data_IF_007525693712
#
_entry.id   IF_007525693712
#
_cell.length_a   1.000
_cell.length_b   1.000
_cell.length_c   1.000
_cell.angle_alpha   90.00
_cell.angle_beta   90.00
_cell.angle_gamma   90.00
#
_symmetry.space_group_name_H-M   'P 1'
#
loop_
_entity.id
_entity.type
_entity.pdbx_description
1 polymer ?
#
# COMPACT_ATOMS: atom_id res chain seq x y z
N UNK A 1 -8.10 -16.97 -1.05
CA UNK A 1 -8.63 -15.86 0.05
C UNK A 1 -10.59 -16.39 -0.06
N UNK A 2 -11.30 -16.08 0.90
CA UNK A 2 -12.68 -16.28 0.77
C UNK A 2 -13.19 -15.03 0.19
N UNK A 3 -14.82 -15.10 -0.59
CA UNK A 3 -14.98 -13.93 -1.48
C UNK A 3 -15.32 -13.20 -0.56
N UNK A 4 -16.08 -13.13 1.19
CA UNK A 4 -16.05 -12.10 1.92
C UNK A 4 -14.74 -11.57 2.41
N UNK A 5 -13.46 -12.13 2.31
CA UNK A 5 -12.27 -11.12 2.58
C UNK A 5 -12.04 -10.62 1.63
N UNK A 6 -12.17 -11.27 0.51
CA UNK A 6 -11.74 -10.36 -0.69
C UNK A 6 -12.65 -8.97 -1.44
N UNK A 7 -13.76 -9.22 -0.86
CA UNK A 7 -14.92 -8.22 -0.68
C UNK A 7 -14.82 -6.67 -0.05
N UNK A 8 -14.43 -7.11 1.78
CA UNK A 8 -14.17 -6.54 2.88
C UNK A 8 -12.90 -5.18 2.56
N UNK A 9 -11.81 -6.14 1.68
CA UNK A 9 -10.57 -6.00 1.57
C UNK A 9 -10.38 -4.41 0.40
N UNK A 10 -11.56 -4.90 -0.65
CA UNK A 10 -11.30 -4.20 -1.69
C UNK A 10 -12.42 -2.80 -1.60
N UNK A 11 -13.06 -3.00 -0.47
CA UNK A 11 -13.89 -1.91 0.10
C UNK A 11 -13.09 -0.97 0.79
N UNK A 12 -12.69 -1.67 1.56
CA UNK A 12 -11.75 -0.85 2.89
C UNK A 12 -10.23 0.03 1.72
N UNK A 13 -9.44 -0.94 0.54
CA UNK A 13 -8.51 -0.20 -0.01
C UNK A 13 -9.48 0.80 -0.95
N UNK A 14 -10.27 0.77 -1.68
CA UNK A 14 -10.95 1.88 -2.19
C UNK A 14 -10.98 3.14 -1.51
N UNK A 15 -11.66 2.86 -0.04
CA UNK A 15 -11.86 4.09 0.82
C UNK A 15 -10.75 4.75 1.23
N UNK A 16 -9.82 4.11 1.83
CA UNK A 16 -8.47 4.31 2.35
C UNK A 16 -7.68 4.98 1.59
N UNK A 17 -7.33 4.80 0.31
CA UNK A 17 -6.91 5.50 -0.56
C UNK A 17 -7.63 6.73 -1.77
N UNK A 18 -8.84 6.58 -1.77
CA UNK A 18 -9.90 7.12 -2.56
C UNK A 18 -9.69 6.92 -3.97
N UNK A 19 -10.08 5.90 -4.25
CA UNK A 19 -9.85 5.19 -5.61
C UNK A 19 -10.46 4.38 -5.30
N UNK A 20 -12.27 4.28 -6.29
CA UNK A 20 -12.90 3.73 -6.62
C UNK A 20 -12.88 2.43 -7.51
N UNK A 21 -11.97 2.91 -8.53
CA UNK A 21 -11.99 1.81 -9.23
C UNK A 21 -10.87 0.27 -8.74
N UNK A 22 -10.39 0.58 -7.65
CA UNK A 22 -9.71 -0.68 -7.06
C UNK A 22 -10.37 -2.07 -7.08
N UNK A 23 -10.01 -2.99 -8.12
CA UNK A 23 -10.03 -4.55 -7.66
C UNK A 23 -9.05 -5.12 -7.12
N UNK A 24 -9.94 -6.28 -6.28
CA UNK A 24 -9.09 -7.44 -6.24
C UNK A 24 -9.29 -8.42 -7.07
N UNK A 25 -8.29 -9.10 -7.55
CA UNK A 25 -8.48 -10.57 -8.29
C UNK A 25 -7.60 -11.71 -7.65
N UNK A 26 -8.29 -12.59 -7.06
CA UNK A 26 -7.45 -13.51 -6.47
C UNK A 26 -7.10 -14.55 -7.61
N UNK A 27 -5.73 -15.17 -6.89
CA UNK A 27 -4.60 -15.76 -7.42
C UNK A 27 -5.43 -17.37 -7.28
N UNK A 28 -4.56 -18.25 -7.98
CA UNK A 28 -4.45 -19.56 -7.46
C UNK A 28 -3.75 -19.98 -6.21
N UNK A 29 -3.11 -19.00 -5.32
CA UNK A 29 -2.61 -19.32 -4.12
C UNK A 29 -3.54 -18.78 -3.30
N UNK A 30 -4.25 -19.32 -2.49
CA UNK A 30 -5.01 -19.27 -1.02
C UNK A 30 -4.85 -17.37 -0.34
N UNK A 31 -3.38 -17.86 -0.18
CA UNK A 31 -2.98 -16.66 0.93
C UNK A 31 -2.38 -15.49 -0.29
N UNK A 32 -3.07 -15.56 -0.99
CA UNK A 32 -2.39 -14.32 -2.08
C UNK A 32 -3.12 -13.36 -2.70
N UNK A 33 -3.60 -12.76 -3.14
CA UNK A 33 -4.35 -11.58 -4.30
C UNK A 33 -3.56 -10.18 -4.73
N UNK A 34 -4.13 -9.90 -5.93
CA UNK A 34 -3.92 -8.89 -6.77
C UNK A 34 -4.35 -7.77 -6.66
N UNK A 35 -3.86 -7.03 -6.38
CA UNK A 35 -4.52 -5.14 -6.88
C UNK A 35 -4.58 -4.80 -7.78
N UNK A 36 -5.93 -4.00 -8.33
CA UNK A 36 -5.53 -3.80 -9.84
C UNK A 36 -6.33 -2.46 -9.85
N UNK A 37 -5.86 -1.35 -10.51
CA UNK A 37 -6.80 -0.29 -10.58
C UNK A 37 -6.79 -0.23 -12.32
N UNK A 38 -8.29 -0.30 -12.40
CA UNK A 38 -9.03 -0.71 -13.75
C UNK A 38 -8.03 -1.81 -14.25
N UNK A 39 -7.42 -1.67 -15.53
CA UNK A 39 -6.94 -2.97 -16.42
C UNK A 39 -5.28 -2.80 -15.90
N UNK A 40 -4.31 -1.98 -14.63
CA UNK A 40 -3.28 -1.78 -14.40
C UNK A 40 -2.89 -2.92 -13.14
N UNK A 41 -2.33 -3.69 -13.20
CA UNK A 41 -1.55 -4.65 -11.90
C UNK A 41 -1.32 -2.76 -11.13
N UNK A 42 -1.32 -2.94 -9.65
CA UNK A 42 -1.19 -2.35 -8.89
C UNK A 42 -0.18 -2.21 -7.51
N UNK A 43 -0.95 -3.19 -6.93
CA UNK A 43 -0.15 -3.99 -5.84
C UNK A 43 -0.44 -5.17 -5.36
N UNK A 44 0.17 -6.07 -4.31
CA UNK A 44 -0.25 -7.71 -3.97
C UNK A 44 -0.31 -7.47 -2.30
N UNK A 45 -1.75 -8.17 -2.40
CA UNK A 45 -1.79 -8.51 -0.86
C UNK A 45 -1.85 -9.83 -0.42
N UNK A 46 -0.83 -10.09 0.58
CA UNK A 46 -1.00 -11.38 1.39
C UNK A 46 -1.70 -11.40 2.77
N UNK A 47 -2.27 -13.09 3.02
CA UNK A 47 -2.80 -13.08 3.79
C UNK A 47 -2.20 -13.76 4.90
N UNK A 48 -2.21 -13.15 6.09
CA UNK A 48 -1.13 -14.18 7.31
C UNK A 48 -1.79 -14.04 8.43
N UNK A 49 -2.35 -15.27 8.87
CA UNK A 49 -2.72 -15.81 10.06
C UNK A 49 -1.85 -16.49 11.30
N UNK A 50 -0.23 -16.47 10.78
CA UNK A 50 0.34 -16.75 11.83
C UNK A 50 0.11 -15.99 13.02
N UNK A 51 0.58 -17.20 14.19
CA UNK A 51 -0.16 -16.63 15.94
C UNK A 51 -1.60 -16.50 16.31
N UNK A 52 -2.60 -17.01 15.11
CA UNK A 52 -3.80 -16.88 15.31
C UNK A 52 -4.13 -15.67 15.17
N UNK A 53 -3.54 -14.59 14.47
CA UNK A 53 -3.87 -12.97 14.11
C UNK A 53 -4.15 -12.89 12.99
N UNK A 54 -4.71 -12.64 12.64
CA UNK A 54 -5.42 -12.88 11.39
C UNK A 54 -5.35 -11.36 10.65
N UNK A 55 -4.15 -11.11 9.88
CA UNK A 55 -3.91 -9.86 9.13
C UNK A 55 -3.67 -9.60 7.68
N UNK A 56 -3.66 -8.48 6.57
CA UNK A 56 -2.93 -9.12 5.31
C UNK A 56 -1.98 -7.77 5.31
N UNK A 57 -1.07 -7.84 3.72
CA UNK A 57 -0.01 -7.34 3.90
C UNK A 57 -0.14 -6.72 2.35
N UNK A 58 -0.45 -5.25 2.02
CA UNK A 58 -0.30 -4.68 1.00
C UNK A 58 0.73 -4.34 0.51
N UNK A 59 1.08 -4.82 -0.25
CA UNK A 59 2.45 -4.33 -0.77
C UNK A 59 2.33 -3.36 -2.38
N UNK A 60 3.30 -2.26 -2.16
CA UNK A 60 3.41 -1.73 -3.69
C UNK A 60 4.67 -1.43 -4.28
N UNK A 61 5.19 -1.72 -5.05
CA UNK A 61 7.00 -1.26 -5.49
C UNK A 61 6.76 -0.59 -6.29
N UNK A 62 7.61 0.84 -6.66
CA UNK A 62 7.48 1.58 -8.15
C UNK A 62 9.08 1.84 -8.16
N UNK A 63 9.44 2.31 -8.94
CA UNK A 63 10.41 3.27 -9.36
C UNK A 63 10.63 4.80 -10.10
N UNK A 64 11.38 5.77 -9.24
CA UNK A 64 11.32 6.96 -10.16
C UNK A 64 12.71 7.10 -10.57
N UNK A 65 12.78 7.96 -11.15
CA UNK A 65 14.38 8.55 -11.53
C UNK A 65 14.68 9.58 -10.42
N UNK A 66 16.40 9.77 -10.40
CA UNK A 66 16.12 10.56 -8.95
C UNK A 66 15.70 12.51 -9.11
N UNK A 67 15.57 12.71 -10.70
CA UNK A 67 15.11 13.90 -10.80
C UNK A 67 13.39 14.08 -10.29
N UNK A 68 12.61 12.72 -10.28
CA UNK A 68 11.57 12.43 -9.87
C UNK A 68 11.05 12.38 -8.68
N UNK A 69 12.19 12.06 -7.64
CA UNK A 69 12.15 11.66 -6.46
C UNK A 69 12.17 12.50 -5.58
N UNK A 70 12.75 14.09 -6.14
CA UNK A 70 13.14 15.05 -5.27
C UNK A 70 11.69 15.62 -4.80
N UNK A 71 10.37 14.79 -5.69
CA UNK A 71 9.15 14.95 -4.79
C UNK A 71 8.22 14.26 -4.56
N UNK A 72 8.74 13.12 -3.88
CA UNK A 72 8.43 11.55 -3.90
C UNK A 72 6.85 11.86 -3.23
N UNK A 73 6.63 12.48 -2.41
CA UNK A 73 5.15 12.80 -1.53
C UNK A 73 4.19 13.28 -2.41
N UNK A 74 4.71 14.39 -3.70
CA UNK A 74 3.19 15.05 -4.47
C UNK A 74 3.38 13.56 -5.36
N UNK A 75 4.28 12.72 -6.01
CA UNK A 75 4.02 11.99 -6.73
C UNK A 75 3.02 10.35 -5.96
N UNK A 76 3.58 10.71 -4.57
CA UNK A 76 2.51 9.66 -3.81
C UNK A 76 0.93 9.86 -3.84
N UNK A 77 1.12 11.40 -3.81
CA UNK A 77 -0.46 11.92 -3.77
C UNK A 77 -1.26 12.06 -5.07
N UNK A 78 -0.59 12.00 -6.02
CA UNK A 78 -0.94 11.63 -7.54
C UNK A 78 -1.52 10.14 -7.36
N UNK A 79 -0.29 9.32 -7.33
CA UNK A 79 -0.50 7.66 -7.69
C UNK A 79 -2.05 7.24 -6.70
N UNK A 80 -2.26 7.52 -5.50
CA UNK A 80 -3.01 7.30 -4.59
C UNK A 80 -4.55 7.92 -4.32
N UNK A 81 -4.18 9.08 -5.75
CA UNK A 81 -5.36 10.53 -5.62
C UNK A 81 -5.57 10.55 -4.18
N UNK A 82 -4.77 11.29 -3.73
CA UNK A 82 -5.05 11.88 -1.55
C UNK A 82 -4.20 12.67 -1.73
N UNK A 83 -4.82 14.16 -1.77
CA UNK A 83 -4.03 15.16 -1.18
C UNK A 83 -3.45 15.56 -0.25
N UNK A 84 -3.88 14.84 0.73
CA UNK A 84 -4.13 14.86 2.45
C UNK A 84 -2.62 13.95 2.95
N UNK A 85 -2.10 13.08 1.87
CA UNK A 85 -1.26 12.25 1.99
C UNK A 85 0.16 12.65 2.55
N UNK A 86 1.00 12.41 3.31
CA UNK A 86 2.22 13.10 3.94
C UNK A 86 2.90 12.07 4.46
N UNK A 87 4.60 12.36 3.96
CA UNK A 87 5.49 11.68 4.57
C UNK A 87 6.33 12.48 6.09
N UNK A 88 6.55 11.64 6.76
CA UNK A 88 7.27 11.84 7.62
C UNK A 88 8.17 10.97 7.85
N UNK A 89 9.63 11.55 8.14
CA UNK A 89 11.07 10.62 8.31
C UNK A 89 10.95 9.90 9.53
N UNK A 90 11.44 8.85 9.30
CA UNK A 90 11.76 8.07 10.69
C UNK A 90 12.97 8.38 11.05
N UNK A 91 13.23 7.90 12.62
CA UNK A 91 14.71 8.75 12.87
C UNK A 91 15.73 7.40 12.46
N UNK A 92 15.31 6.36 11.81
CA UNK A 92 16.26 5.39 11.56
C UNK A 92 16.78 6.06 10.08
N UNK A 93 18.16 5.99 9.88
CA UNK A 93 18.83 6.74 8.82
C UNK A 93 18.92 5.82 7.71
N UNK A 94 18.13 4.46 7.34
CA UNK A 94 17.77 3.99 6.17
C UNK A 94 17.06 4.35 4.92
N UNK A 95 16.68 5.74 4.77
CA UNK A 95 15.99 6.26 4.01
C UNK A 95 14.55 5.84 3.91
N UNK A 96 14.18 5.05 4.89
CA UNK A 96 12.47 5.19 5.04
C UNK A 96 11.97 5.94 5.86
N UNK A 97 10.86 6.35 5.44
CA UNK A 97 9.52 7.28 6.11
C UNK A 97 8.03 6.96 6.30
N UNK A 98 7.58 7.49 7.15
CA UNK A 98 6.23 7.01 7.11
C UNK A 98 5.01 7.91 6.51
N UNK A 99 3.88 7.16 5.81
CA UNK A 99 3.19 7.44 4.98
C UNK A 99 2.02 8.11 6.00
N UNK A 100 1.32 9.14 6.29
CA UNK A 100 -0.10 9.61 7.11
C UNK A 100 -0.86 10.17 6.10
N UNK A 101 -2.28 9.52 5.87
CA UNK A 101 -3.27 10.62 5.71
C UNK A 101 -3.60 10.91 6.90
N UNK A 102 -3.97 12.14 6.59
CA UNK A 102 -4.67 13.00 7.65
C UNK A 102 -3.50 13.12 8.92
N UNK A 103 -3.97 13.06 9.98
CA UNK A 103 -3.44 12.53 11.09
C UNK A 103 -2.96 11.01 11.65
N UNK A 104 -3.53 10.19 10.56
CA UNK A 104 -3.05 8.79 10.66
C UNK A 104 -1.94 8.18 10.18
N UNK A 105 -1.42 6.93 10.69
CA UNK A 105 -0.40 6.53 9.99
C UNK A 105 -0.76 5.13 9.00
N UNK A 106 -0.30 4.99 8.00
CA UNK A 106 -0.93 4.53 7.04
C UNK A 106 0.06 3.11 6.89
N UNK A 107 1.08 3.37 6.60
CA UNK A 107 1.90 2.57 5.68
C UNK A 107 3.24 2.99 6.01
N UNK A 108 5.04 1.93 5.63
CA UNK A 108 6.33 2.69 5.65
C UNK A 108 6.01 2.98 4.12
N UNK A 109 7.44 3.53 4.27
CA UNK A 109 7.97 3.96 2.67
C UNK A 109 9.35 2.97 2.82
N UNK A 110 9.68 2.49 2.12
CA UNK A 110 11.38 2.12 1.70
C UNK A 110 11.82 2.44 0.40
N UNK A 111 12.70 2.84 0.25
CA UNK A 111 13.88 3.32 -0.46
C UNK A 111 14.92 2.59 -0.48
N UNK A 112 15.60 2.27 -2.07
CA UNK A 112 16.59 1.55 -2.13
C UNK A 112 17.51 2.19 -3.50
N UNK A 113 18.39 2.50 -2.99
CA UNK A 113 19.40 3.58 -3.94
C UNK A 113 19.76 2.61 -5.18
N UNK A 114 19.26 2.76 -6.32
CA UNK A 114 19.66 2.07 -7.12
C UNK A 114 20.99 3.19 -8.42
N UNK A 115 21.37 2.75 -9.49
CA UNK A 115 22.90 3.53 -10.26
C UNK A 115 21.67 4.68 -10.89
N UNK A 116 21.04 4.44 -11.53
CA UNK A 116 20.21 5.84 -11.87
C UNK A 116 18.78 6.30 -11.54
N UNK A 117 17.98 5.65 -10.33
CA UNK A 117 16.91 5.78 -10.34
C UNK A 117 17.11 5.34 -8.85
N UNK A 118 15.66 5.37 -7.24
CA UNK A 118 15.18 4.65 -6.44
C UNK A 118 14.39 3.86 -6.91
N UNK A 119 14.14 2.51 -6.35
CA UNK A 119 13.48 1.93 -6.09
C UNK A 119 12.82 1.79 -4.67
N UNK A 120 11.21 2.11 -4.84
CA UNK A 120 10.29 2.05 -3.61
C UNK A 120 9.42 0.82 -3.28
N UNK A 121 9.10 0.96 -1.71
CA UNK A 121 8.50 -0.20 -1.58
C UNK A 121 7.66 0.28 -0.63
N UNK A 122 6.32 0.14 -0.68
CA UNK A 122 5.63 0.80 0.29
C UNK A 122 4.84 -0.85 0.90
N UNK A 123 4.93 -0.80 2.55
CA UNK A 123 4.12 -1.84 3.26
C UNK A 123 2.86 -1.19 4.02
N UNK A 124 2.14 -1.85 4.09
CA UNK A 124 0.49 -1.54 5.02
C UNK A 124 0.36 -2.38 5.26
N UNK A 125 -0.02 -2.79 6.50
CA UNK A 125 -0.58 -3.79 7.66
C UNK A 125 -2.28 -3.62 7.56
N UNK A 126 -2.96 -4.36 7.26
CA UNK A 126 -4.41 -4.19 7.64
C UNK A 126 -4.89 -5.20 8.31
N UNK A 127 -5.28 -4.55 9.39
CA UNK A 127 -5.70 -5.87 10.65
C UNK A 127 -7.06 -5.87 10.45
N UNK A 128 -7.61 -7.40 10.99
CA UNK A 128 -9.03 -7.94 10.69
C UNK A 128 -10.12 -6.41 11.56
N UNK A 129 -9.71 -5.89 12.39
CA UNK A 129 -10.28 -4.93 13.43
C UNK A 129 -10.71 -3.79 11.96
N UNK A 130 -9.49 -3.49 11.42
CA UNK A 130 -9.95 -2.30 10.12
C UNK A 130 -10.75 -2.41 9.66
N UNK A 131 -11.31 -3.80 9.25
CA UNK A 131 -11.89 -4.41 7.96
C UNK A 131 -13.66 -4.25 8.81
N UNK A 132 -13.33 -4.72 10.41
CA UNK A 132 -14.85 -4.60 11.29
C UNK A 132 -15.20 -3.08 11.43
N UNK A 133 -14.16 -2.34 11.24
CA UNK A 133 -14.62 -0.73 11.92
C UNK A 133 -15.09 -0.05 10.52
N UNK A 134 -15.13 -0.48 9.05
CA UNK A 134 -15.69 0.25 8.00
C UNK A 134 -17.15 0.53 8.19
#
# INVERSE_FOLDING_TARGET
MKPEEVDLLERYLQKRFNLPSIEIRQTPDQEKAEVFLGQVPFADLMRDDDEGELSYVFEQSFRLKREEAISVQKHLRVRFNNEQLELRKRTQSDGSAEIYIGSEFIAVLYREDMESEYSYHIAMSILDIDLEEM
#
